data_IF_201879443105
#
_entry.id   IF_201879443105
#
_cell.length_a   1.000
_cell.length_b   1.000
_cell.length_c   1.000
_cell.angle_alpha   90.00
_cell.angle_beta   90.00
_cell.angle_gamma   90.00
#
_symmetry.space_group_name_H-M   'P 1'
#
loop_
_entity.id
_entity.type
_entity.pdbx_description
1 polymer ?
#
# COMPACT_ATOMS: atom_id res chain seq x y z
N UNK A 1 16.77 -16.71 -12.85
CA UNK A 1 16.18 -16.83 -11.91
C UNK A 1 15.16 -17.08 -11.67
N UNK A 2 13.69 -17.21 -12.22
CA UNK A 2 12.52 -17.12 -11.97
C UNK A 2 11.96 -17.18 -10.86
N UNK A 3 11.71 -16.17 -10.76
CA UNK A 3 10.92 -15.97 -9.44
C UNK A 3 9.30 -16.14 -9.60
N UNK A 4 9.04 -17.34 -9.26
CA UNK A 4 7.73 -17.39 -9.45
C UNK A 4 7.06 -16.22 -8.65
N UNK A 5 6.09 -15.49 -9.01
CA UNK A 5 5.37 -14.54 -8.66
C UNK A 5 4.35 -15.15 -7.74
N UNK A 6 4.52 -15.63 -6.37
CA UNK A 6 2.63 -15.77 -5.88
C UNK A 6 1.47 -15.49 -6.38
N UNK A 7 0.63 -16.40 -6.92
CA UNK A 7 -0.88 -15.79 -7.06
C UNK A 7 -1.34 -14.93 -6.20
N UNK A 8 -1.59 -13.72 -6.17
CA UNK A 8 -2.69 -12.46 -5.30
C UNK A 8 -3.42 -12.07 -6.00
N UNK A 9 -4.42 -12.48 -5.98
CA UNK A 9 -5.74 -12.57 -6.56
C UNK A 9 -6.12 -10.77 -5.50
N UNK A 10 -7.57 -10.14 -6.15
CA UNK A 10 -7.57 -9.07 -4.95
C UNK A 10 -9.25 -9.80 -4.91
N UNK A 11 -9.37 -9.89 -3.83
CA UNK A 11 -10.24 -10.74 -3.26
C UNK A 11 -11.68 -9.90 -3.53
N UNK A 12 -11.35 -8.05 -3.81
CA UNK A 12 -12.87 -8.11 -4.66
C UNK A 12 -13.45 -7.85 -5.71
N UNK A 13 -12.20 -8.04 -6.97
CA UNK A 13 -12.65 -8.38 -8.22
C UNK A 13 -11.87 -9.15 -8.74
N UNK A 14 -11.29 -10.14 -8.29
CA UNK A 14 -10.65 -11.28 -8.40
C UNK A 14 -9.57 -11.27 -9.46
N UNK A 15 -9.20 -10.14 -10.23
CA UNK A 15 -8.07 -9.92 -11.09
C UNK A 15 -6.44 -9.95 -10.07
N UNK A 16 -5.73 -10.11 -11.26
CA UNK A 16 -3.98 -10.62 -9.69
C UNK A 16 -3.54 -9.13 -9.45
N UNK A 17 -3.04 -8.98 -8.42
CA UNK A 17 -3.16 -7.63 -8.00
C UNK A 17 -1.17 -7.70 -8.64
N UNK A 18 -0.89 -6.14 -8.80
CA UNK A 18 0.33 -6.22 -9.70
C UNK A 18 1.34 -5.30 -8.92
N UNK A 19 2.81 -6.01 -8.50
CA UNK A 19 3.74 -5.42 -7.75
C UNK A 19 4.17 -4.29 -8.65
N UNK A 20 4.23 -2.87 -8.01
CA UNK A 20 4.30 -1.51 -7.79
C UNK A 20 5.82 -1.38 -7.49
N UNK A 21 6.40 -1.93 -6.32
CA UNK A 21 7.14 -1.55 -5.82
C UNK A 21 7.80 -2.88 -4.92
N UNK A 22 9.51 -3.08 -4.95
CA UNK A 22 10.14 -3.98 -3.83
C UNK A 22 11.01 -3.54 -3.29
N UNK A 23 11.65 -3.03 -2.30
CA UNK A 23 12.34 -3.00 -1.44
C UNK A 23 12.43 -3.76 -0.03
N UNK A 24 13.99 -3.74 -0.03
CA UNK A 24 14.49 -3.90 1.33
C UNK A 24 14.96 -3.29 2.43
N UNK A 25 14.87 -2.88 3.40
CA UNK A 25 14.53 -2.40 4.76
C UNK A 25 15.89 -3.28 5.27
N UNK A 26 16.69 -2.34 6.11
CA UNK A 26 17.48 -3.00 6.98
C UNK A 26 16.82 -2.57 8.35
N UNK A 27 16.35 -3.17 9.31
CA UNK A 27 15.73 -2.22 10.91
C UNK A 27 16.72 -3.68 11.25
N UNK A 28 17.24 -2.69 12.69
CA UNK A 28 17.67 -3.24 14.14
C UNK A 28 18.33 -4.79 13.35
N UNK A 29 19.39 -4.94 12.55
CA UNK A 29 20.07 -5.73 12.20
C UNK A 29 19.57 -7.14 11.21
N UNK A 30 18.29 -6.74 10.91
CA UNK A 30 17.36 -7.65 10.21
C UNK A 30 17.63 -6.80 8.67
N UNK A 31 17.08 -7.72 7.53
CA UNK A 31 16.40 -7.29 6.01
C UNK A 31 15.39 -7.85 6.16
N UNK A 32 14.90 -6.68 5.88
CA UNK A 32 13.28 -6.82 5.95
C UNK A 32 12.86 -6.61 3.81
N UNK A 33 12.16 -7.90 3.34
CA UNK A 33 11.36 -7.65 1.99
C UNK A 33 10.40 -6.72 2.16
N UNK A 34 9.96 -5.96 1.78
CA UNK A 34 8.74 -5.31 1.16
C UNK A 34 8.68 -5.53 -0.02
N UNK A 35 7.33 -5.92 -0.47
CA UNK A 35 6.29 -6.23 -1.27
C UNK A 35 5.12 -5.20 -1.32
N UNK A 36 5.33 -4.06 -2.10
CA UNK A 36 3.94 -3.30 -2.46
C UNK A 36 2.80 -3.86 -3.80
N UNK A 37 2.05 -4.21 -3.74
CA UNK A 37 0.75 -4.34 -4.95
C UNK A 37 -0.64 -3.52 -4.62
N UNK A 38 -0.95 -3.64 -6.33
CA UNK A 38 -1.88 -2.54 -6.18
C UNK A 38 -2.50 -3.20 -7.31
N UNK A 39 -3.98 -3.06 -7.08
CA UNK A 39 -5.56 -3.85 -7.93
C UNK A 39 -5.10 -2.42 -8.84
N UNK A 40 -5.08 -3.46 -9.95
CA UNK A 40 -4.97 -3.40 -11.60
C UNK A 40 -6.89 -2.18 -12.60
N UNK A 41 -7.38 -2.85 -10.96
CA UNK A 41 -8.80 -1.94 -11.41
C UNK A 41 -9.17 -0.95 -10.88
N UNK A 42 -8.92 0.53 -11.70
CA UNK A 42 -8.91 1.48 -10.55
C UNK A 42 -10.39 1.90 -9.85
N UNK A 43 -11.24 1.35 -10.34
CA UNK A 43 -12.82 1.29 -9.54
C UNK A 43 -12.28 0.53 -8.24
N UNK A 44 -12.06 -0.81 -8.13
CA UNK A 44 -11.76 -1.65 -7.58
C UNK A 44 -10.71 -0.76 -6.23
N UNK A 45 -9.28 -0.35 -6.79
CA UNK A 45 -8.37 0.40 -6.05
C UNK A 45 -9.16 1.81 -5.76
N UNK A 46 -9.83 2.12 -6.02
CA UNK A 46 -10.61 3.30 -5.16
C UNK A 46 -11.10 3.39 -3.90
N UNK A 47 -11.94 1.72 -3.75
CA UNK A 47 -12.45 1.35 -2.80
C UNK A 47 -11.78 0.71 -1.46
N UNK A 48 -10.59 0.08 -2.17
CA UNK A 48 -9.88 -0.01 -1.07
C UNK A 48 -9.11 1.11 -0.49
N UNK A 49 -8.42 2.05 -1.41
CA UNK A 49 -7.66 3.11 -0.73
C UNK A 49 -8.85 3.85 0.49
N UNK A 50 -10.30 4.03 -0.35
CA UNK A 50 -10.99 4.88 0.40
C UNK A 50 -11.03 4.07 2.10
N UNK A 51 -11.29 2.31 2.26
CA UNK A 51 -11.43 1.97 3.50
C UNK A 51 -10.20 2.00 4.03
N UNK A 52 -8.75 1.93 3.14
CA UNK A 52 -7.38 2.66 4.05
C UNK A 52 -7.82 3.94 4.44
N UNK A 53 -7.83 5.08 3.67
CA UNK A 53 -8.31 6.15 4.53
C UNK A 53 -9.31 5.75 5.80
N UNK A 54 -10.08 5.73 5.86
CA UNK A 54 -10.90 5.57 7.04
C UNK A 54 -10.50 4.41 8.28
N UNK A 55 -9.45 3.84 8.00
CA UNK A 55 -8.89 3.09 8.68
C UNK A 55 -7.96 3.50 9.52
N UNK A 56 -6.98 4.40 8.56
CA UNK A 56 -5.84 5.00 9.10
C UNK A 56 -6.39 6.37 9.96
N UNK A 57 -7.78 7.34 9.51
CA UNK A 57 -7.91 8.38 10.58
C UNK A 57 -8.77 7.66 11.84
N UNK A 58 -9.47 6.57 11.97
CA UNK A 58 -9.75 5.21 13.56
C UNK A 58 -8.37 5.08 13.89
N UNK A 59 -7.15 4.75 12.92
CA UNK A 59 -6.20 4.29 14.15
C UNK A 59 -5.39 5.63 14.45
N UNK A 60 -5.91 6.73 13.74
CA UNK A 60 -5.51 8.29 14.76
C UNK A 60 -5.96 8.69 15.70
N UNK A 61 -7.35 8.48 15.49
CA UNK A 61 -8.52 8.88 16.49
C UNK A 61 -8.44 7.65 18.21
N UNK A 62 -7.73 6.75 17.99
CA UNK A 62 -7.22 5.72 18.94
C UNK A 62 -5.95 5.83 19.18
N UNK A 63 -5.24 6.24 18.57
CA UNK A 63 -3.24 6.38 19.18
C UNK A 63 -3.26 7.71 20.01
N UNK A 64 -2.91 7.03 21.38
CA UNK A 64 -2.49 8.00 22.04
C UNK A 64 -1.13 8.56 21.32
N UNK A 65 -0.82 10.03 21.99
CA UNK A 65 0.37 10.58 21.10
C UNK A 65 1.45 10.10 21.60
N UNK A 66 2.31 8.74 20.88
CA UNK A 66 3.33 8.58 21.03
C UNK A 66 4.06 8.70 19.21
N UNK A 67 4.77 9.69 19.03
CA UNK A 67 5.65 10.29 17.85
C UNK A 67 5.33 9.85 16.91
N UNK A 68 4.95 11.45 16.06
CA UNK A 68 4.52 11.08 14.64
C UNK A 68 5.66 10.40 13.60
N UNK A 69 5.38 10.19 12.56
CA UNK A 69 5.71 9.85 11.14
C UNK A 69 4.55 10.02 10.62
N UNK A 70 4.35 11.05 9.75
CA UNK A 70 3.66 11.80 8.74
C UNK A 70 3.38 10.19 7.49
N UNK A 71 2.76 9.95 7.08
CA UNK A 71 2.35 9.14 5.72
C UNK A 71 2.80 10.03 4.66
N UNK A 72 3.95 9.23 4.32
CA UNK A 72 4.37 10.06 2.70
C UNK A 72 2.90 10.47 1.57
N UNK A 73 3.20 12.13 1.55
CA UNK A 73 2.08 12.73 0.77
C UNK A 73 2.48 12.46 -0.25
N UNK A 74 3.33 11.72 -1.21
CA UNK A 74 3.68 11.93 -2.41
C UNK A 74 2.47 10.88 -3.44
N UNK A 75 1.62 9.94 -2.10
CA UNK A 75 0.37 9.24 -3.50
C UNK A 75 -0.93 9.86 -3.58
N UNK A 76 -1.43 11.17 -3.35
CA UNK A 76 -2.70 11.79 -3.73
C UNK A 76 -2.68 12.10 -4.52
N UNK A 77 -1.66 12.91 -5.69
CA UNK A 77 -1.98 13.66 -6.22
C UNK A 77 -1.59 13.48 -7.55
N UNK A 78 -2.10 12.67 -8.41
CA UNK A 78 -1.94 11.98 -9.22
C UNK A 78 -2.63 13.21 -10.19
N UNK A 79 -2.30 14.05 -11.48
CA UNK A 79 -2.72 14.95 -12.46
C UNK A 79 -2.70 16.15 -12.06
N UNK A 80 -1.98 16.90 -12.41
CA UNK A 80 -2.63 18.57 -13.75
C UNK A 80 -1.11 18.32 -14.53
N UNK A 81 -1.77 18.05 -15.92
CA UNK A 81 -1.01 18.15 -16.89
C UNK A 81 -1.10 19.87 -17.10
N UNK A 82 0.02 20.63 -17.69
CA UNK A 82 0.30 21.34 -18.41
C UNK A 82 1.21 20.64 -19.93
#
# INVERSE_FOLDING_TARGET
MQTTEPINPCYRCGKERKIVKKWEEKTQGAKISCTMAVCPDPECQKKVDAQNARNLEKQLLHMKPHGKQPPNKQIVLGKKKN
#
